data_IF_908396520393
#
_entry.id   IF_908396520393
#
_cell.length_a   1.000
_cell.length_b   1.000
_cell.length_c   1.000
_cell.angle_alpha   90.00
_cell.angle_beta   90.00
_cell.angle_gamma   90.00
#
_symmetry.space_group_name_H-M   'P 1'
#
loop_
_entity.id
_entity.type
_entity.pdbx_description
1 polymer ?
#
# COMPACT_ATOMS: atom_id res chain seq x y z
N UNK A 1 13.67 -17.75 34.45
CA UNK A 1 13.82 -18.05 32.65
C UNK A 1 13.57 -16.98 32.50
N UNK A 2 14.06 -16.50 31.36
CA UNK A 2 13.84 -15.87 30.11
C UNK A 2 13.51 -16.16 29.22
N UNK A 3 12.02 -16.22 28.72
CA UNK A 3 11.57 -16.90 27.42
C UNK A 3 11.40 -16.26 26.09
N UNK A 4 11.54 -16.93 24.95
CA UNK A 4 11.56 -16.31 23.96
C UNK A 4 10.06 -15.86 23.58
N UNK A 5 9.95 -14.55 22.59
CA UNK A 5 8.89 -13.72 22.84
C UNK A 5 8.97 -13.73 21.16
N UNK A 6 7.44 -13.20 20.57
CA UNK A 6 6.84 -13.02 19.57
C UNK A 6 5.84 -11.71 19.84
N UNK A 7 6.22 -10.51 19.26
CA UNK A 7 5.89 -9.59 19.22
C UNK A 7 5.14 -8.87 17.93
N UNK A 8 3.84 -8.53 17.65
CA UNK A 8 3.61 -8.54 16.09
C UNK A 8 3.08 -6.52 16.51
N UNK A 9 3.83 -5.47 15.78
CA UNK A 9 3.50 -4.50 16.07
C UNK A 9 2.65 -3.95 14.91
N UNK A 10 1.78 -3.25 14.59
CA UNK A 10 0.82 -2.94 13.47
C UNK A 10 0.83 -1.26 13.44
N UNK A 11 1.35 -0.50 12.95
CA UNK A 11 1.42 0.88 13.19
C UNK A 11 0.23 1.19 11.85
N UNK A 12 -0.73 1.91 12.35
CA UNK A 12 -1.99 2.36 11.38
C UNK A 12 -1.57 3.90 11.62
N UNK A 13 -0.83 4.71 11.50
CA UNK A 13 -0.50 5.75 11.08
C UNK A 13 -0.77 6.25 9.59
N UNK A 14 -0.40 5.22 9.12
CA UNK A 14 -0.61 5.81 8.08
C UNK A 14 -1.48 5.61 6.79
N UNK A 15 -2.64 4.89 7.53
CA UNK A 15 -3.49 3.82 6.78
C UNK A 15 -5.04 4.47 6.92
N UNK A 16 -5.86 5.04 6.11
CA UNK A 16 -5.39 5.63 4.85
C UNK A 16 -4.75 7.02 5.05
N UNK A 17 -3.89 7.22 4.28
CA UNK A 17 -3.08 8.56 4.22
C UNK A 17 -4.27 9.11 3.53
N UNK A 18 -5.06 10.71 3.73
CA UNK A 18 -5.84 11.62 4.03
C UNK A 18 -5.37 12.80 3.64
N UNK A 19 -4.63 13.97 4.46
CA UNK A 19 -4.50 14.80 4.71
C UNK A 19 -3.52 14.73 5.41
N UNK A 20 -2.67 15.83 5.02
CA UNK A 20 -0.86 16.16 5.61
C UNK A 20 -0.28 16.19 4.76
N UNK A 21 1.15 16.30 4.67
CA UNK A 21 2.08 15.85 3.59
C UNK A 21 2.57 14.39 4.30
N UNK A 22 3.16 13.82 3.34
CA UNK A 22 3.32 11.74 3.10
C UNK A 22 4.76 11.95 4.01
N UNK A 23 4.97 12.81 3.44
CA UNK A 23 6.61 12.49 4.34
C UNK A 23 6.39 13.47 5.53
N UNK A 24 5.71 13.87 6.43
CA UNK A 24 5.73 14.70 7.70
C UNK A 24 5.06 13.15 8.79
N UNK A 25 4.26 12.35 8.16
CA UNK A 25 3.53 11.11 8.29
C UNK A 25 5.06 10.25 8.82
N UNK A 26 5.25 9.79 7.35
CA UNK A 26 6.50 8.64 7.37
C UNK A 26 7.84 8.93 8.56
N UNK A 27 7.97 10.63 8.81
CA UNK A 27 9.24 11.13 10.18
C UNK A 27 8.53 10.94 11.19
N UNK A 28 7.23 10.44 11.57
CA UNK A 28 6.52 10.23 12.55
C UNK A 28 6.55 9.36 13.26
N UNK A 29 6.17 8.23 11.91
CA UNK A 29 6.55 6.88 12.00
C UNK A 29 7.84 5.86 12.04
N UNK A 30 8.59 7.06 11.80
CA UNK A 30 10.67 6.86 12.01
C UNK A 30 10.82 6.86 13.43
N UNK A 31 10.35 8.03 13.89
CA UNK A 31 10.68 8.51 15.10
C UNK A 31 10.15 7.42 16.08
N UNK A 32 8.94 6.98 15.92
CA UNK A 32 8.53 5.60 16.53
C UNK A 32 9.16 4.57 16.62
N UNK A 33 9.43 3.81 15.82
CA UNK A 33 10.27 3.20 15.38
C UNK A 33 11.74 2.98 15.73
N UNK A 34 12.52 4.30 16.24
CA UNK A 34 13.13 4.65 16.83
C UNK A 34 13.59 4.36 18.04
N UNK A 35 12.26 4.56 18.41
CA UNK A 35 11.90 4.64 19.87
C UNK A 35 12.13 2.90 20.59
N UNK A 36 10.98 2.60 19.68
CA UNK A 36 10.98 0.78 19.67
C UNK A 36 11.96 0.53 19.94
N UNK A 37 12.92 0.72 18.72
CA UNK A 37 14.30 -0.10 18.35
C UNK A 37 15.02 0.24 19.19
N UNK A 38 15.49 1.52 20.44
CA UNK A 38 16.21 0.98 21.19
C UNK A 38 16.17 0.56 22.56
N UNK A 39 14.97 -0.09 22.31
CA UNK A 39 14.44 -0.81 23.53
C UNK A 39 14.76 -2.29 23.66
N UNK A 40 15.38 -2.90 22.02
CA UNK A 40 15.53 -3.86 21.18
C UNK A 40 16.86 -4.22 21.36
N UNK A 41 17.16 -5.96 22.16
CA UNK A 41 18.74 -6.38 21.90
C UNK A 41 18.75 -6.77 20.32
N UNK A 42 19.50 -5.78 19.41
CA UNK A 42 19.31 -6.22 18.02
C UNK A 42 20.88 -7.55 17.65
N UNK A 43 21.17 -8.03 19.02
CA UNK A 43 21.81 -9.25 19.07
C UNK A 43 21.27 -10.54 19.17
N UNK A 44 20.51 -10.55 19.79
CA UNK A 44 19.32 -11.61 19.86
C UNK A 44 18.26 -11.57 19.84
N UNK A 45 17.90 -10.58 19.05
CA UNK A 45 16.57 -10.10 18.69
C UNK A 45 16.76 -9.89 16.86
N UNK A 46 15.45 -11.00 16.49
CA UNK A 46 15.17 -11.11 14.92
C UNK A 46 13.96 -9.41 14.49
N UNK A 47 14.41 -8.87 13.88
CA UNK A 47 13.40 -8.03 13.97
C UNK A 47 12.81 -7.65 12.15
N UNK A 48 11.90 -7.52 11.68
CA UNK A 48 11.08 -7.90 10.70
C UNK A 48 10.55 -6.44 10.48
N UNK A 49 10.36 -5.43 9.62
CA UNK A 49 9.74 -4.03 8.96
C UNK A 49 9.05 -4.23 7.53
N UNK A 50 8.14 -4.68 7.31
CA UNK A 50 7.36 -4.52 6.51
C UNK A 50 6.25 -3.59 6.47
N UNK A 51 5.04 -3.97 5.05
CA UNK A 51 4.18 -3.40 5.08
C UNK A 51 2.70 -4.42 4.14
N UNK A 52 1.74 -4.28 4.49
CA UNK A 52 0.86 -4.97 3.99
C UNK A 52 0.44 -4.36 2.42
N UNK A 53 0.21 -3.42 2.22
CA UNK A 53 0.53 -2.85 0.78
C UNK A 53 0.98 -1.64 0.20
N UNK A 54 1.74 -1.35 -0.56
CA UNK A 54 2.00 0.04 -0.84
C UNK A 54 0.68 1.35 -0.96
N UNK A 55 1.37 2.68 -1.23
CA UNK A 55 0.00 3.49 -1.06
C UNK A 55 0.90 4.59 -2.65
N UNK A 56 -0.46 4.88 -2.81
CA UNK A 56 -0.79 6.07 -4.09
C UNK A 56 -0.45 7.56 -3.25
N UNK A 57 1.30 7.96 -4.14
CA UNK A 57 1.69 9.48 -3.19
C UNK A 57 1.30 9.85 -4.97
N UNK A 58 0.74 11.12 -4.79
CA UNK A 58 0.03 11.74 -5.59
C UNK A 58 1.17 12.81 -6.81
N UNK A 59 1.08 12.57 -7.66
CA UNK A 59 2.04 13.50 -8.43
C UNK A 59 1.83 14.84 -8.61
N UNK A 60 2.44 15.37 -8.18
CA UNK A 60 3.07 17.08 -7.85
C UNK A 60 1.87 17.46 -6.64
N UNK A 61 1.41 16.48 -5.66
CA UNK A 61 0.50 16.74 -4.58
C UNK A 61 -0.99 16.90 -5.30
N UNK A 62 -1.85 15.94 -6.70
CA UNK A 62 -2.87 16.30 -7.36
C UNK A 62 -3.16 15.44 -7.17
N UNK A 63 -4.27 15.04 -6.42
CA UNK A 63 -5.68 13.59 -6.49
C UNK A 63 -6.72 14.06 -7.38
N UNK A 64 -7.23 12.94 -7.62
CA UNK A 64 -8.24 12.79 -8.46
C UNK A 64 -9.43 14.05 -8.00
N UNK A 65 -9.66 13.93 -6.96
CA UNK A 65 -11.11 15.15 -6.32
C UNK A 65 -10.63 16.49 -6.78
N UNK A 66 -9.21 16.53 -6.91
CA UNK A 66 -8.95 18.03 -6.94
C UNK A 66 -8.99 18.66 -8.27
N UNK A 67 -9.55 17.89 -9.22
CA UNK A 67 -10.38 18.58 -10.57
C UNK A 67 -11.28 18.49 -10.50
N UNK A 68 -12.15 18.14 -9.28
CA UNK A 68 -13.66 18.38 -9.58
C UNK A 68 -14.41 19.44 -8.96
N UNK A 69 -15.10 20.49 -9.48
CA UNK A 69 -15.58 21.76 -9.22
C UNK A 69 -16.47 21.68 -8.34
N UNK A 70 -16.78 22.45 -7.56
CA UNK A 70 -17.25 22.52 -6.22
C UNK A 70 -18.59 22.85 -6.18
N UNK A 71 -18.68 24.07 -7.04
CA UNK A 71 -20.61 24.85 -7.48
C UNK A 71 -21.18 24.99 -6.34
N UNK A 72 -20.51 25.33 -5.57
CA UNK A 72 -21.55 25.65 -3.93
C UNK A 72 -22.14 27.00 -4.06
N UNK A 73 -22.28 27.98 -5.07
CA UNK A 73 -23.15 28.81 -5.06
C UNK A 73 -24.23 28.08 -5.77
N UNK A 74 -24.32 26.99 -6.38
CA UNK A 74 -25.05 26.78 -7.66
C UNK A 74 -25.79 25.59 -6.39
N UNK A 75 -25.30 24.99 -6.18
CA UNK A 75 -26.05 23.89 -4.54
C UNK A 75 -26.68 24.92 -3.55
N UNK A 76 -25.95 25.63 -3.08
CA UNK A 76 -26.85 27.10 -2.75
C UNK A 76 -27.93 27.12 -3.08
N UNK A 77 -28.10 28.08 -4.46
CA UNK A 77 -29.08 28.77 -4.98
C UNK A 77 -30.29 27.56 -5.28
N UNK A 78 -29.81 26.44 -5.38
CA UNK A 78 -30.89 25.39 -6.07
C UNK A 78 -31.68 24.59 -4.52
N UNK A 79 -30.72 24.24 -3.59
CA UNK A 79 -31.20 24.15 -2.49
C UNK A 79 -32.16 24.84 -1.41
N UNK A 80 -32.50 26.02 -1.82
CA UNK A 80 -33.49 27.62 -1.18
C UNK A 80 -34.04 28.14 -2.21
N UNK A 81 -34.05 27.74 -3.77
CA UNK A 81 -34.91 28.35 -4.35
C UNK A 81 -35.79 27.02 -5.29
N UNK A 82 -35.24 25.98 -5.05
CA UNK A 82 -35.90 24.75 -5.99
C UNK A 82 -36.82 23.78 -4.75
N UNK A 83 -37.87 23.49 -5.24
CA UNK A 83 -38.95 22.54 -4.54
C UNK A 83 -38.16 21.51 -3.91
N UNK A 84 -38.33 20.28 -2.88
CA UNK A 84 -37.43 19.44 -2.54
C UNK A 84 -37.73 18.16 -3.15
N UNK A 85 -38.67 18.18 -4.03
CA UNK A 85 -38.72 17.06 -5.07
C UNK A 85 -37.87 17.18 -6.11
N UNK A 86 -37.50 18.16 -7.01
CA UNK A 86 -36.38 18.28 -7.63
C UNK A 86 -35.19 18.34 -7.16
N UNK A 87 -34.57 18.30 -6.09
CA UNK A 87 -33.15 18.40 -5.85
C UNK A 87 -32.57 17.00 -5.85
N UNK A 88 -33.18 16.05 -5.77
CA UNK A 88 -32.68 14.48 -6.33
C UNK A 88 -32.14 14.50 -7.62
N UNK A 89 -32.95 14.65 -8.37
CA UNK A 89 -32.81 15.22 -10.14
C UNK A 89 -31.77 16.17 -10.57
N UNK A 90 -32.00 17.01 -9.98
CA UNK A 90 -30.94 18.40 -9.92
C UNK A 90 -29.25 17.98 -9.76
N UNK A 91 -29.38 17.40 -8.30
CA UNK A 91 -28.17 17.16 -8.07
C UNK A 91 -27.72 16.20 -8.76
N UNK A 92 -28.20 14.92 -9.27
CA UNK A 92 -27.83 14.19 -10.25
C UNK A 92 -27.59 15.04 -11.87
N UNK A 93 -27.71 15.77 -11.87
CA UNK A 93 -27.30 16.08 -13.52
C UNK A 93 -26.26 17.38 -12.81
N UNK A 94 -26.05 17.77 -12.54
CA UNK A 94 -24.68 18.68 -11.30
C UNK A 94 -23.83 17.70 -11.36
N UNK A 95 -23.85 16.48 -10.68
CA UNK A 95 -22.87 15.70 -10.37
C UNK A 95 -22.35 15.19 -12.07
N UNK A 96 -23.35 14.83 -12.80
CA UNK A 96 -22.78 14.62 -14.49
C UNK A 96 -21.54 15.56 -14.80
N UNK A 97 -22.36 17.15 -14.39
CA UNK A 97 -21.75 18.42 -15.18
C UNK A 97 -19.84 18.26 -14.66
N UNK A 98 -20.34 18.01 -13.08
CA UNK A 98 -19.05 18.12 -12.33
C UNK A 98 -18.57 16.78 -12.42
N UNK A 99 -18.32 15.62 -13.48
CA UNK A 99 -17.31 14.70 -13.63
C UNK A 99 -17.48 14.86 -15.16
N UNK A 100 -17.76 15.29 -16.31
CA UNK A 100 -17.55 15.92 -17.04
C UNK A 100 -16.53 16.67 -17.36
N UNK A 101 -16.39 17.85 -16.69
CA UNK A 101 -15.70 18.86 -16.53
C UNK A 101 -14.16 18.55 -15.47
N UNK A 102 -14.47 17.50 -14.68
CA UNK A 102 -13.27 16.86 -13.65
C UNK A 102 -12.67 15.89 -14.71
N UNK A 103 -13.04 15.34 -15.56
CA UNK A 103 -12.13 14.00 -16.84
C UNK A 103 -11.82 15.21 -17.51
N UNK A 104 -12.47 16.09 -18.03
CA UNK A 104 -11.61 17.32 -19.17
C UNK A 104 -10.46 17.42 -18.40
N UNK A 105 -10.41 18.28 -17.07
CA UNK A 105 -9.43 18.50 -16.77
C UNK A 105 -8.31 17.85 -16.44
N UNK A 106 -8.88 16.51 -15.96
CA UNK A 106 -7.84 15.32 -15.88
C UNK A 106 -7.03 14.84 -17.02
N UNK A 107 -7.78 14.76 -17.89
CA UNK A 107 -7.00 14.08 -19.33
C UNK A 107 -6.27 15.62 -19.69
N UNK A 108 -6.47 16.36 -19.93
CA UNK A 108 -5.37 17.54 -20.22
C UNK A 108 -4.29 17.40 -19.35
N UNK A 109 -4.67 17.94 -18.40
CA UNK A 109 -3.41 17.19 -17.01
C UNK A 109 -2.57 16.34 -17.07
N UNK A 110 -3.34 15.12 -17.56
CA UNK A 110 -2.15 13.65 -18.05
C UNK A 110 -1.75 13.50 -19.37
N UNK A 111 -1.89 15.10 -19.98
CA UNK A 111 -1.61 14.82 -21.34
C UNK A 111 0.07 14.09 -21.69
N UNK A 112 1.22 14.92 -20.85
CA UNK A 112 2.55 14.46 -20.89
C UNK A 112 2.61 13.50 -19.53
N UNK A 113 1.94 12.97 -19.13
CA UNK A 113 2.55 12.30 -17.48
C UNK A 113 2.96 11.04 -18.12
N UNK A 114 3.73 10.33 -17.63
CA UNK A 114 3.66 8.61 -18.13
C UNK A 114 2.70 8.16 -16.90
N UNK A 115 2.72 6.53 -17.08
CA UNK A 115 1.51 5.76 -16.52
C UNK A 115 1.51 5.66 -15.26
N UNK A 116 2.67 5.75 -14.75
CA UNK A 116 2.46 5.77 -13.31
C UNK A 116 2.00 6.82 -12.52
N UNK A 117 2.68 8.15 -13.25
CA UNK A 117 1.88 9.68 -12.49
C UNK A 117 0.51 9.59 -12.40
N UNK A 118 0.02 9.38 -13.89
CA UNK A 118 -1.19 8.89 -13.75
C UNK A 118 -1.94 8.26 -12.92
N UNK A 119 -1.60 6.78 -12.44
CA UNK A 119 -2.02 6.08 -11.75
C UNK A 119 -1.74 6.75 -10.38
N UNK A 120 -0.88 7.43 -9.99
CA UNK A 120 -0.48 8.01 -8.27
C UNK A 120 -1.59 8.94 -7.88
N UNK A 121 -2.40 9.71 -9.24
CA UNK A 121 -3.41 10.63 -9.11
C UNK A 121 -4.90 9.37 -8.54
N UNK A 122 -5.06 8.58 -8.45
CA UNK A 122 -6.50 7.90 -8.98
C UNK A 122 -6.75 7.63 -7.03
N UNK A 123 -7.60 7.31 -6.91
CA UNK A 123 -8.19 7.25 -5.44
C UNK A 123 -7.48 5.85 -4.72
N UNK A 124 -7.20 6.09 -3.41
CA UNK A 124 -6.30 4.99 -2.85
C UNK A 124 -7.37 3.35 -2.97
N UNK A 125 -8.66 4.31 -2.72
CA UNK A 125 -10.09 2.37 -2.90
C UNK A 125 -9.79 1.89 -3.94
N UNK A 126 -9.06 2.59 -5.18
CA UNK A 126 -9.57 1.70 -6.40
C UNK A 126 -7.79 0.88 -6.68
N UNK A 127 -8.57 -0.58 -6.84
CA UNK A 127 -8.16 -2.02 -7.12
C UNK A 127 -6.60 -1.68 -8.34
N UNK A 128 -5.51 -1.90 -7.30
CA UNK A 128 -4.37 -1.42 -8.51
C UNK A 128 -3.30 -3.09 -8.61
N UNK A 129 -2.79 -3.74 -9.25
CA UNK A 129 -1.72 -4.97 -9.12
C UNK A 129 -0.55 -4.07 -9.68
N UNK A 130 -0.27 -2.65 -9.57
CA UNK A 130 1.11 -2.19 -10.42
C UNK A 130 1.48 -2.10 -8.98
N UNK A 131 3.30 -1.71 -9.56
CA UNK A 131 4.49 -1.55 -8.38
C UNK A 131 4.16 -0.43 -7.23
N UNK A 132 3.38 0.51 -7.40
CA UNK A 132 3.23 1.46 -6.44
C UNK A 132 1.81 0.83 -5.27
N UNK A 133 1.25 -0.33 -5.25
CA UNK A 133 0.35 -1.54 -4.57
C UNK A 133 1.19 -2.18 -3.97
N UNK A 134 2.13 -2.95 -4.92
CA UNK A 134 3.13 -4.54 -4.50
C UNK A 134 3.96 -4.07 -4.00
N UNK A 135 4.76 -3.02 -4.47
CA UNK A 135 6.27 -3.02 -4.01
C UNK A 135 6.14 -2.32 -2.61
N UNK A 136 6.23 -3.19 -1.64
CA UNK A 136 6.16 -2.65 -0.12
C UNK A 136 7.98 -2.82 0.70
N UNK A 137 8.37 -2.28 1.58
CA UNK A 137 9.60 -2.34 2.21
C UNK A 137 9.51 -4.05 2.61
N UNK A 138 10.96 -4.94 2.57
CA UNK A 138 11.24 -5.73 3.60
C UNK A 138 12.24 -5.56 4.39
N UNK A 139 12.33 -5.62 5.06
CA UNK A 139 13.70 -5.70 6.03
C UNK A 139 13.63 -6.81 6.93
N UNK A 140 14.50 -7.06 7.16
CA UNK A 140 15.37 -8.30 7.90
C UNK A 140 16.25 -7.80 8.45
N UNK A 141 16.80 -7.60 10.32
CA UNK A 141 17.61 -6.89 10.62
C UNK A 141 17.98 -7.70 12.23
N UNK A 142 19.45 -7.51 13.02
CA UNK A 142 19.09 -7.87 13.98
C UNK A 142 19.74 -9.42 13.80
N UNK A 143 19.45 -10.24 15.12
CA UNK A 143 19.98 -11.53 15.06
C UNK A 143 21.05 -12.24 14.23
N UNK A 144 21.99 -10.99 14.28
CA UNK A 144 23.81 -11.28 13.77
C UNK A 144 23.66 -11.09 12.62
N UNK A 145 22.67 -11.07 12.09
CA UNK A 145 22.51 -10.73 10.36
C UNK A 145 23.37 -10.11 9.29
N UNK A 146 24.50 -10.03 8.37
CA UNK A 146 24.93 -8.60 7.76
C UNK A 146 23.77 -8.11 7.39
N UNK A 147 24.67 -6.79 6.97
CA UNK A 147 24.00 -6.04 5.85
C UNK A 147 24.24 -6.47 4.89
N UNK A 148 22.79 -6.56 3.83
CA UNK A 148 22.86 -7.12 2.54
C UNK A 148 21.90 -6.25 1.57
N UNK A 149 22.50 -6.25 0.45
CA UNK A 149 21.19 -6.20 -0.37
C UNK A 149 20.47 -7.00 -1.17
N UNK A 150 19.25 -7.42 -0.85
CA UNK A 150 18.91 -8.48 -1.99
C UNK A 150 18.17 -7.99 -2.86
N UNK A 151 18.31 -8.23 -3.95
CA UNK A 151 17.54 -7.33 -5.43
C UNK A 151 16.93 -8.66 -6.04
N UNK A 152 16.73 -9.92 -5.94
CA UNK A 152 15.86 -10.86 -5.79
C UNK A 152 14.41 -10.84 -6.00
N UNK A 153 13.61 -10.44 -6.89
CA UNK A 153 12.18 -10.67 -6.13
C UNK A 153 11.54 -11.78 -5.30
N UNK A 154 11.18 -11.29 -4.43
CA UNK A 154 10.48 -11.44 -3.12
C UNK A 154 8.79 -11.59 -2.79
N UNK A 155 8.39 -12.27 -2.28
CA UNK A 155 7.26 -11.90 -1.95
C UNK A 155 6.60 -12.19 -0.09
N UNK A 156 5.66 -11.75 0.27
CA UNK A 156 5.56 -10.85 1.56
C UNK A 156 5.29 -12.99 2.38
N UNK A 157 4.78 -13.36 1.65
CA UNK A 157 4.31 -14.62 2.23
C UNK A 157 6.03 -15.83 2.12
N UNK A 158 6.82 -15.26 1.89
CA UNK A 158 8.53 -15.73 2.12
C UNK A 158 8.67 -14.94 3.29
N UNK A 159 8.14 -14.67 4.25
CA UNK A 159 8.99 -14.28 5.42
C UNK A 159 8.43 -15.09 6.29
N UNK A 160 7.38 -15.57 6.81
CA UNK A 160 6.94 -16.97 7.33
C UNK A 160 8.08 -17.90 7.39
N UNK A 161 8.32 -18.73 6.55
CA UNK A 161 9.28 -19.41 6.14
C UNK A 161 10.51 -19.03 6.35
N UNK A 162 11.01 -17.84 6.45
CA UNK A 162 12.63 -17.07 6.46
C UNK A 162 12.46 -17.13 8.19
N UNK A 163 11.47 -16.62 8.88
CA UNK A 163 11.56 -16.70 9.95
C UNK A 163 11.80 -18.30 10.73
N UNK A 164 11.13 -18.89 10.51
CA UNK A 164 11.25 -20.48 10.68
C UNK A 164 13.06 -21.04 11.14
N UNK A 165 13.20 -20.83 9.46
CA UNK A 165 14.70 -21.03 9.04
C UNK A 165 15.65 -20.64 10.17
N UNK A 166 15.54 -19.57 10.18
CA UNK A 166 16.45 -18.00 11.13
C UNK A 166 16.12 -18.51 12.51
N UNK A 167 15.43 -18.65 13.14
CA UNK A 167 15.11 -19.28 14.14
C UNK A 167 15.40 -20.62 14.50
N UNK A 168 15.41 -21.58 13.43
CA UNK A 168 15.85 -22.94 13.73
C UNK A 168 14.53 -23.48 14.14
N UNK A 169 13.34 -23.33 14.09
CA UNK A 169 12.30 -23.70 14.18
C UNK A 169 11.15 -25.07 13.04
N UNK A 170 11.10 -25.60 13.36
CA UNK A 170 10.60 -26.90 12.90
C UNK A 170 9.15 -26.23 12.65
N UNK A 171 9.49 -26.29 10.88
CA UNK A 171 8.10 -25.67 9.61
C UNK A 171 7.52 -27.22 9.45
N UNK A 172 6.44 -28.02 9.83
CA UNK A 172 5.90 -29.24 8.84
C UNK A 172 4.36 -28.61 8.18
N UNK A 173 4.46 -27.31 8.52
CA UNK A 173 3.29 -26.57 7.83
C UNK A 173 3.51 -26.38 6.29
N UNK A 174 2.30 -26.95 5.10
CA UNK A 174 2.96 -26.18 4.42
C UNK A 174 2.08 -24.70 3.78
N UNK A 175 3.35 -24.04 3.07
CA UNK A 175 3.55 -23.00 2.63
C UNK A 175 3.58 -22.51 1.12
N UNK A 176 2.68 -21.71 0.90
CA UNK A 176 3.23 -21.20 -0.65
C UNK A 176 4.78 -20.55 -0.73
N UNK A 177 5.15 -19.75 0.28
CA UNK A 177 6.15 -19.14 0.39
C UNK A 177 7.29 -20.27 0.73
N UNK A 178 8.97 -18.99 0.20
CA UNK A 178 10.12 -20.14 0.77
C UNK A 178 10.77 -19.44 1.42
N UNK A 179 11.62 -20.13 1.91
CA UNK A 179 12.66 -19.39 2.85
C UNK A 179 13.55 -18.42 1.59
N UNK A 180 13.79 -17.62 2.29
CA UNK A 180 14.71 -16.22 1.67
C UNK A 180 16.21 -16.35 1.82
N UNK A 181 16.85 -17.32 3.10
CA UNK A 181 17.86 -17.40 3.91
C UNK A 181 19.10 -17.86 2.58
N UNK A 182 18.29 -19.05 1.73
CA UNK A 182 19.76 -19.21 0.55
C UNK A 182 19.73 -17.76 -0.28
N UNK A 183 19.06 -16.31 -0.39
CA UNK A 183 19.07 -15.48 -0.93
C UNK A 183 20.32 -14.70 -0.03
N UNK A 184 20.54 -14.78 1.14
CA UNK A 184 21.17 -14.25 2.01
C UNK A 184 22.21 -14.46 1.98
N UNK A 185 22.19 -16.14 1.66
CA UNK A 185 23.64 -16.77 1.09
C UNK A 185 23.76 -16.28 -0.02
N UNK A 186 23.55 -15.60 -1.18
CA UNK A 186 23.73 -15.64 -2.41
C UNK A 186 23.86 -16.93 -3.24
N UNK A 187 22.72 -17.67 -3.10
CA UNK A 187 22.54 -19.21 -3.51
C UNK A 187 21.51 -18.95 -4.23
N UNK A 188 21.16 -19.29 -5.53
CA UNK A 188 20.45 -19.39 -5.93
C UNK A 188 18.66 -19.35 -5.24
N UNK A 189 17.82 -18.31 -5.62
CA UNK A 189 16.35 -19.08 -5.35
C UNK A 189 15.32 -19.44 -6.48
N UNK A 190 15.12 -20.83 -5.93
CA UNK A 190 14.21 -21.01 -7.24
C UNK A 190 12.56 -20.59 -7.17
N UNK A 191 12.87 -20.10 -8.40
CA UNK A 191 12.10 -19.05 -8.98
C UNK A 191 10.10 -19.35 -8.68
N UNK A 192 9.97 -18.26 -7.73
CA UNK A 192 8.21 -18.72 -7.18
C UNK A 192 7.64 -18.29 -8.96
N UNK A 193 6.85 -19.51 -8.98
CA UNK A 193 6.56 -19.52 -10.88
C UNK A 193 5.35 -19.08 -10.75
N UNK A 194 4.24 -18.13 -9.73
CA UNK A 194 3.06 -17.54 -9.90
C UNK A 194 3.29 -16.57 -8.72
N UNK A 195 2.83 -15.34 -8.94
CA UNK A 195 2.28 -14.65 -7.52
C UNK A 195 0.54 -14.51 -8.01
N UNK A 196 -0.24 -14.76 -7.24
CA UNK A 196 -1.61 -14.85 -6.81
C UNK A 196 -2.02 -14.14 -6.01
N UNK A 197 -2.42 -12.88 -6.70
CA UNK A 197 -3.84 -11.68 -5.87
C UNK A 197 -4.89 -12.19 -5.91
N UNK A 198 -6.00 -12.48 -5.34
CA UNK A 198 -6.58 -12.74 -5.36
C UNK A 198 -7.87 -11.59 -5.03
N UNK A 199 -8.53 -10.89 -5.52
CA UNK A 199 -9.31 -9.93 -5.13
C UNK A 199 -10.59 -10.19 -5.01
N UNK A 200 -10.83 -10.67 -3.48
CA UNK A 200 -12.61 -11.07 -3.33
C UNK A 200 -13.62 -9.82 -3.87
N UNK A 201 -14.21 -9.91 -5.21
CA UNK A 201 -14.88 -8.66 -5.61
C UNK A 201 -16.31 -9.40 -5.13
N UNK A 202 -16.87 -8.79 -4.34
CA UNK A 202 -18.56 -9.38 -4.02
C UNK A 202 -19.60 -9.95 -5.01
N UNK A 203 -19.28 -9.39 -6.30
CA UNK A 203 -19.56 -10.01 -7.35
C UNK A 203 -18.81 -10.72 -8.52
N UNK A 204 -18.68 -11.60 -9.45
CA UNK A 204 -17.85 -11.97 -10.36
C UNK A 204 -16.32 -12.57 -10.22
N UNK A 205 -16.12 -13.42 -9.50
CA UNK A 205 -14.49 -13.86 -9.32
C UNK A 205 -14.25 -13.51 -11.01
N UNK A 206 -13.12 -12.52 -10.89
CA UNK A 206 -12.00 -12.66 -12.07
C UNK A 206 -10.49 -13.04 -11.62
N UNK A 207 -9.96 -14.11 -11.52
CA UNK A 207 -8.70 -14.39 -11.49
C UNK A 207 -7.71 -13.68 -12.35
N UNK A 208 -6.64 -13.26 -12.28
CA UNK A 208 -5.89 -12.10 -12.95
C UNK A 208 -4.63 -13.37 -12.56
N UNK A 209 -3.50 -13.95 -13.28
CA UNK A 209 -2.79 -15.11 -13.17
C UNK A 209 -1.61 -13.46 -13.67
N UNK A 210 -0.81 -13.16 -13.06
CA UNK A 210 0.53 -12.27 -13.34
C UNK A 210 1.32 -13.95 -13.31
N UNK A 211 2.14 -13.98 -14.85
CA UNK A 211 3.23 -14.45 -15.32
C UNK A 211 4.59 -13.63 -15.12
#
# INVERSE_FOLDING_TARGET
MIEPWFYYVHISDLHPFREGVYEEVVQTVDTWLDKILKNVNSSETLTILTADHGERIPFDGIRDVDFEPEFNSLVKFGKTNLPKFSHKTGGRLLNKVRKSISNYKKENANKILSSYEKRSREPNHKLSLYDEILRIPLIFSGYRLPPKIIDKQVCLIDTFPTICDLCKLNNDVKTDGRSLVPAMEEKILRKNQFIFILFHMSKSHHMIELV
#
